data_IF_601271928495
#
_entry.id   IF_601271928495
#
_cell.length_a   1.000
_cell.length_b   1.000
_cell.length_c   1.000
_cell.angle_alpha   90.00
_cell.angle_beta   90.00
_cell.angle_gamma   90.00
#
_symmetry.space_group_name_H-M   'P 1'
#
loop_
_entity.id
_entity.type
_entity.pdbx_description
1 polymer ?
#
# COMPACT_ATOMS: atom_id res chain seq x y z
N UNK A 1 6.90 19.57 18.21
CA UNK A 1 7.18 21.02 17.64
C UNK A 1 8.33 20.20 16.01
N UNK A 2 8.25 20.88 15.03
CA UNK A 2 9.26 20.50 14.34
C UNK A 2 10.39 20.92 14.28
N UNK A 3 11.62 20.04 14.48
CA UNK A 3 12.97 20.24 14.17
C UNK A 3 14.02 19.97 13.20
N UNK A 4 14.62 21.20 12.58
CA UNK A 4 15.65 20.67 11.53
C UNK A 4 16.72 20.11 12.12
N UNK A 5 17.19 19.01 11.28
CA UNK A 5 18.79 18.28 12.04
C UNK A 5 19.51 18.10 10.96
N UNK A 6 20.88 17.87 11.34
CA UNK A 6 21.48 17.11 10.11
C UNK A 6 22.28 15.90 10.98
N UNK A 7 22.51 15.06 9.70
CA UNK A 7 23.06 13.72 10.07
C UNK A 7 24.74 14.44 10.47
N UNK A 8 25.13 13.31 11.67
CA UNK A 8 26.37 13.49 12.44
C UNK A 8 27.21 12.05 11.69
N UNK A 9 26.94 11.34 11.86
CA UNK A 9 27.03 9.71 11.95
C UNK A 9 25.86 8.61 11.30
N UNK A 10 26.13 7.38 11.27
CA UNK A 10 24.88 6.75 10.36
C UNK A 10 23.64 6.87 11.86
N UNK A 11 23.99 6.97 13.10
CA UNK A 11 23.04 7.30 14.44
C UNK A 11 22.99 8.64 15.03
N UNK A 12 23.55 9.22 14.57
CA UNK A 12 23.49 10.35 15.75
C UNK A 12 22.65 11.72 14.69
N UNK A 13 21.66 12.52 15.01
CA UNK A 13 21.49 13.28 14.82
C UNK A 13 21.83 14.90 15.32
N UNK A 14 22.17 16.09 14.90
CA UNK A 14 22.08 17.29 15.53
C UNK A 14 21.30 18.28 14.79
N UNK A 15 20.90 18.95 16.22
CA UNK A 15 19.56 19.78 15.97
C UNK A 15 20.16 21.53 15.46
N UNK A 16 19.90 21.90 14.43
CA UNK A 16 20.68 23.15 14.05
C UNK A 16 19.26 24.05 13.89
N UNK A 17 19.80 25.53 13.90
CA UNK A 17 19.09 26.53 13.64
C UNK A 17 18.09 26.64 12.72
N UNK A 18 16.74 27.17 12.39
CA UNK A 18 16.14 27.12 11.42
C UNK A 18 16.89 27.91 10.19
N UNK A 19 17.47 29.36 10.87
CA UNK A 19 17.97 30.73 10.20
C UNK A 19 18.90 30.14 9.25
N UNK A 20 19.41 28.64 9.56
CA UNK A 20 20.62 28.07 8.77
C UNK A 20 20.18 27.38 7.36
N UNK A 21 19.00 27.27 6.90
CA UNK A 21 18.20 27.23 5.70
C UNK A 21 18.50 28.40 4.77
N UNK A 22 18.48 29.67 5.14
CA UNK A 22 18.55 31.21 4.47
C UNK A 22 20.23 31.40 4.29
N UNK A 23 21.19 30.33 4.72
CA UNK A 23 22.29 30.60 5.13
C UNK A 23 23.21 30.15 4.41
N UNK A 24 23.06 28.74 4.23
CA UNK A 24 24.10 27.05 3.55
C UNK A 24 23.15 26.41 4.22
N UNK A 25 22.22 25.60 3.17
CA UNK A 25 21.55 24.51 3.36
C UNK A 25 22.41 23.38 2.79
N UNK A 26 22.31 22.25 3.18
CA UNK A 26 22.61 20.66 2.99
C UNK A 26 20.96 20.30 2.33
N UNK A 27 21.53 19.41 1.20
CA UNK A 27 20.09 18.82 0.87
C UNK A 27 19.23 17.65 1.55
N UNK A 28 20.76 17.12 2.53
CA UNK A 28 20.40 15.68 3.42
C UNK A 28 20.09 16.20 4.89
N UNK A 29 19.74 17.59 5.27
CA UNK A 29 19.05 17.94 6.45
C UNK A 29 17.69 17.44 6.35
N UNK A 30 17.16 17.11 7.18
CA UNK A 30 15.93 16.97 7.87
C UNK A 30 15.02 17.83 8.92
N UNK A 31 13.96 17.72 7.91
CA UNK A 31 12.55 18.84 9.11
C UNK A 31 12.09 17.00 9.76
N UNK A 32 12.39 16.79 10.89
CA UNK A 32 11.48 15.49 11.89
C UNK A 32 10.23 16.74 12.10
N UNK A 33 9.18 15.82 11.82
CA UNK A 33 7.83 15.76 12.59
C UNK A 33 6.99 14.97 12.10
N UNK A 34 5.72 14.81 12.84
CA UNK A 34 4.57 13.96 12.20
C UNK A 34 4.54 14.70 11.13
N UNK A 35 3.87 14.29 10.10
CA UNK A 35 3.19 14.34 9.09
C UNK A 35 4.01 15.30 8.09
N UNK A 36 5.17 15.17 8.17
CA UNK A 36 6.71 16.00 7.92
C UNK A 36 6.42 15.65 6.26
N UNK A 37 6.54 14.15 5.67
CA UNK A 37 6.80 13.73 4.59
C UNK A 37 5.41 13.35 4.25
N UNK A 38 4.24 12.62 5.00
CA UNK A 38 3.35 12.21 4.92
C UNK A 38 1.61 12.92 5.63
N UNK A 39 1.09 14.49 5.14
CA UNK A 39 1.64 14.82 3.53
C UNK A 39 1.59 16.49 3.60
N UNK A 40 1.50 16.96 4.64
CA UNK A 40 2.27 18.26 4.98
C UNK A 40 2.87 19.18 4.07
N UNK A 41 4.00 18.41 4.11
CA UNK A 41 5.30 18.34 3.22
C UNK A 41 5.09 18.90 1.73
N UNK A 42 4.20 17.69 0.73
CA UNK A 42 3.82 17.79 -0.13
C UNK A 42 2.78 19.00 -0.25
N UNK A 43 1.95 19.39 0.37
CA UNK A 43 0.70 20.25 0.02
C UNK A 43 1.67 21.29 0.58
N UNK A 44 2.21 21.86 1.49
CA UNK A 44 3.34 23.21 1.64
C UNK A 44 3.85 23.26 0.10
N UNK A 45 4.52 22.49 -0.33
CA UNK A 45 5.53 22.78 -1.33
C UNK A 45 4.78 22.99 -2.40
N UNK A 46 3.52 22.29 -2.85
CA UNK A 46 2.32 22.53 -3.73
C UNK A 46 1.73 23.71 -3.59
N UNK A 47 1.95 24.58 -2.28
CA UNK A 47 1.31 26.16 -1.93
C UNK A 47 2.14 27.00 -2.65
N UNK A 48 3.53 26.45 -1.91
CA UNK A 48 4.68 27.80 -2.77
C UNK A 48 4.94 27.59 -4.26
N UNK A 49 4.35 26.64 -4.78
CA UNK A 49 4.26 26.48 -6.01
C UNK A 49 3.50 27.36 -6.86
N UNK A 50 2.26 27.27 -6.46
CA UNK A 50 1.36 28.27 -6.92
C UNK A 50 1.37 29.60 -6.36
N UNK A 51 2.28 30.06 -5.05
CA UNK A 51 2.77 31.52 -4.53
C UNK A 51 3.84 31.81 -6.01
N UNK A 52 4.74 31.05 -6.23
CA UNK A 52 5.57 31.42 -6.96
C UNK A 52 5.69 31.54 -8.60
N UNK A 53 4.67 30.11 -9.34
CA UNK A 53 3.63 31.18 -10.79
C UNK A 53 2.74 32.24 -10.76
N UNK A 54 1.86 32.49 -9.47
CA UNK A 54 1.25 33.94 -9.12
C UNK A 54 2.31 34.84 -9.53
N UNK A 55 3.46 35.41 -8.51
CA UNK A 55 4.74 36.10 -8.45
C UNK A 55 5.15 36.08 -9.85
N UNK A 56 5.33 35.05 -10.50
CA UNK A 56 5.47 35.46 -11.77
C UNK A 56 4.48 35.15 -13.35
N UNK A 57 3.51 35.64 -12.55
CA UNK A 57 2.09 35.78 -13.63
C UNK A 57 2.11 34.54 -14.33
N UNK A 58 2.11 33.92 -14.56
CA UNK A 58 2.63 32.73 -15.31
C UNK A 58 0.83 32.10 -14.90
N UNK A 59 0.42 31.89 -15.97
CA UNK A 59 -1.16 31.61 -15.91
C UNK A 59 -1.29 30.18 -17.05
N UNK A 60 -1.37 28.89 -16.10
CA UNK A 60 -1.52 27.74 -16.71
C UNK A 60 -2.69 27.47 -17.94
N UNK A 61 -2.64 26.72 -18.64
CA UNK A 61 -3.87 26.64 -19.70
C UNK A 61 -4.68 25.92 -19.42
N UNK A 62 -4.69 25.43 -18.22
CA UNK A 62 -6.01 24.54 -17.72
C UNK A 62 -6.20 24.98 -17.12
N UNK A 63 -7.84 24.45 -16.31
CA UNK A 63 -8.22 24.50 -14.90
C UNK A 63 -7.57 23.53 -13.61
N UNK A 64 -7.62 24.28 -12.87
CA UNK A 64 -6.71 23.19 -11.37
C UNK A 64 -8.19 22.96 -10.41
N UNK A 65 -8.47 21.67 -10.04
CA UNK A 65 -8.96 21.59 -8.74
C UNK A 65 -8.42 21.04 -7.74
N UNK A 66 -8.36 21.64 -6.47
CA UNK A 66 -7.51 20.37 -5.59
C UNK A 66 -8.36 20.25 -4.42
N UNK A 67 -7.74 18.95 -4.29
CA UNK A 67 -8.73 18.50 -3.01
C UNK A 67 -8.02 17.79 -2.12
N UNK A 68 -8.26 18.00 -1.03
CA UNK A 68 -7.81 17.75 0.30
C UNK A 68 -8.13 16.97 1.12
N UNK A 69 -8.33 15.24 1.33
CA UNK A 69 -8.48 14.41 2.33
C UNK A 69 -7.83 14.14 3.79
N UNK A 70 -8.73 14.66 4.43
CA UNK A 70 -8.07 15.05 5.80
C UNK A 70 -8.41 13.19 6.49
N UNK A 71 -9.02 12.64 6.34
CA UNK A 71 -9.27 11.03 6.58
C UNK A 71 -8.54 9.84 6.09
N UNK A 72 -7.25 10.31 4.79
CA UNK A 72 -6.57 9.29 4.80
C UNK A 72 -6.23 8.18 5.36
N UNK A 73 -5.53 8.92 6.66
CA UNK A 73 -4.72 8.05 7.47
C UNK A 73 -5.66 6.85 7.84
N UNK A 74 -7.17 7.22 8.44
CA UNK A 74 -8.18 6.56 8.58
C UNK A 74 -8.95 5.41 7.19
N UNK A 75 -8.18 5.36 6.32
CA UNK A 75 -9.12 4.56 5.38
C UNK A 75 -10.24 5.88 4.50
N UNK A 76 -10.34 6.76 4.50
CA UNK A 76 -10.97 7.92 3.70
C UNK A 76 -12.51 7.13 3.77
N UNK A 77 -13.21 6.98 4.50
CA UNK A 77 -14.52 6.35 4.82
C UNK A 77 -15.63 7.44 4.04
N UNK A 78 -15.52 8.47 4.16
CA UNK A 78 -16.68 9.59 3.55
C UNK A 78 -16.17 9.87 2.25
N UNK A 79 -14.96 9.29 1.74
CA UNK A 79 -14.86 10.12 0.42
C UNK A 79 -15.51 9.31 -0.93
N UNK A 80 -15.71 7.80 -0.50
CA UNK A 80 -16.48 6.98 -1.65
C UNK A 80 -18.22 7.67 -2.01
N UNK A 81 -18.71 8.34 -0.74
CA UNK A 81 -20.02 8.78 -1.12
C UNK A 81 -19.82 10.44 -1.11
N UNK A 82 -19.20 11.05 -0.83
CA UNK A 82 -18.23 12.49 -1.15
C UNK A 82 -18.36 12.77 -2.32
N UNK A 83 -17.54 11.65 -3.40
CA UNK A 83 -16.93 11.99 -4.60
C UNK A 83 -18.54 11.32 -5.52
N UNK A 84 -19.56 10.50 -4.99
CA UNK A 84 -20.44 10.09 -5.95
C UNK A 84 -21.42 11.31 -5.79
N UNK A 85 -21.65 11.97 -4.30
CA UNK A 85 -22.11 13.62 -4.02
C UNK A 85 -21.88 14.55 -5.13
N UNK A 86 -20.65 14.70 -5.22
CA UNK A 86 -19.99 15.75 -5.58
C UNK A 86 -19.79 15.54 -6.83
N UNK A 87 -20.24 14.73 -7.76
CA UNK A 87 -19.44 13.72 -9.44
C UNK A 87 -19.40 15.07 -9.87
N UNK A 88 -20.51 15.91 -9.62
CA UNK A 88 -20.32 17.56 -10.97
C UNK A 88 -19.66 18.29 -10.92
N UNK A 89 -19.53 19.16 -9.70
CA UNK A 89 -18.59 19.64 -9.00
C UNK A 89 -16.30 19.12 -8.76
N UNK A 90 -16.57 17.49 -9.25
CA UNK A 90 -15.27 16.89 -8.93
C UNK A 90 -15.12 16.63 -10.88
N UNK A 91 -15.78 16.92 -11.61
CA UNK A 91 -15.51 16.47 -13.14
C UNK A 91 -14.62 17.25 -13.39
N UNK A 92 -13.78 16.37 -14.11
CA UNK A 92 -12.14 16.69 -14.14
C UNK A 92 -11.45 15.62 -15.45
N UNK A 93 -10.52 16.02 -16.53
CA UNK A 93 -10.27 15.22 -17.21
C UNK A 93 -8.94 14.00 -16.69
N UNK A 94 -8.52 14.36 -15.52
CA UNK A 94 -7.29 13.61 -15.31
C UNK A 94 -7.28 13.82 -13.13
N UNK A 95 -6.21 12.78 -12.82
CA UNK A 95 -5.88 13.11 -11.31
C UNK A 95 -4.79 13.02 -11.05
N UNK A 96 -4.08 14.01 -10.55
CA UNK A 96 -2.48 13.83 -10.48
C UNK A 96 -2.51 14.23 -9.16
N UNK A 97 -2.04 12.68 -7.95
CA UNK A 97 -1.93 12.51 -6.87
C UNK A 97 -0.47 12.98 -6.48
N UNK A 98 -0.70 14.20 -5.54
CA UNK A 98 0.92 14.87 -4.96
C UNK A 98 1.14 14.18 -3.44
N UNK A 99 1.43 12.44 -3.15
CA UNK A 99 1.78 11.74 -2.35
C UNK A 99 2.66 10.28 -2.42
N UNK A 100 2.98 9.92 -1.69
CA UNK A 100 3.76 8.84 -1.25
C UNK A 100 5.32 9.51 -1.71
N UNK A 101 6.23 7.79 -1.31
CA UNK A 101 8.27 8.44 -1.42
C UNK A 101 7.99 8.16 -3.01
N UNK A 102 9.02 8.54 -3.25
CA UNK A 102 10.20 8.33 -4.51
C UNK A 102 10.42 6.63 -4.65
N UNK A 103 11.33 6.69 -5.68
CA UNK A 103 11.83 5.58 -5.36
C UNK A 103 12.85 5.20 -4.88
N UNK A 104 13.34 3.68 -4.71
CA UNK A 104 14.70 4.05 -3.59
C UNK A 104 15.78 5.10 -4.38
N UNK A 105 15.82 5.08 -5.44
CA UNK A 105 16.65 6.24 -5.87
C UNK A 105 17.09 7.37 -5.75
N UNK A 106 15.81 8.02 -4.78
CA UNK A 106 15.27 9.41 -4.50
C UNK A 106 15.34 10.21 -6.32
N UNK A 107 14.98 9.22 -7.00
CA UNK A 107 15.19 10.21 -8.30
C UNK A 107 13.49 10.69 -8.89
N UNK A 108 13.38 11.50 -9.56
CA UNK A 108 12.01 11.82 -10.31
C UNK A 108 11.31 10.36 -10.30
N UNK A 109 10.18 10.33 -9.91
CA UNK A 109 9.26 9.29 -10.05
C UNK A 109 7.81 9.03 -10.87
N UNK A 110 6.57 8.65 -11.65
CA UNK A 110 5.92 8.49 -11.64
C UNK A 110 4.68 7.17 -11.55
N UNK A 111 4.28 7.10 -10.77
CA UNK A 111 3.74 5.60 -10.90
C UNK A 111 1.81 5.61 -11.21
N UNK A 112 1.94 4.72 -11.76
CA UNK A 112 0.34 4.43 -12.67
C UNK A 112 -0.69 3.72 -12.02
N UNK A 113 -0.15 3.56 -11.37
CA UNK A 113 -1.35 2.31 -10.58
C UNK A 113 -1.10 2.20 -9.32
N UNK A 114 -2.26 1.56 -8.11
CA UNK A 114 -1.83 1.20 -6.87
C UNK A 114 -2.44 -0.04 -6.62
N UNK A 115 -1.88 -1.22 -6.01
CA UNK A 115 -3.38 -2.52 -5.68
C UNK A 115 -4.24 -1.60 -4.94
N UNK A 116 -5.30 -2.63 -4.78
CA UNK A 116 -6.49 -2.69 -3.58
C UNK A 116 -6.34 -3.66 -2.66
N UNK A 117 -6.95 -3.49 -1.49
CA UNK A 117 -6.53 -4.29 -0.94
C UNK A 117 -8.09 -4.96 -0.12
N UNK A 118 -8.28 -5.96 0.43
CA UNK A 118 -9.25 -6.76 1.23
C UNK A 118 -8.49 -7.51 2.40
N UNK A 119 -9.32 -7.30 3.57
CA UNK A 119 -9.14 -7.58 4.55
C UNK A 119 -9.68 -8.62 5.46
N UNK A 120 -9.26 -9.75 5.73
CA UNK A 120 -10.62 -11.14 5.83
C UNK A 120 -9.65 -11.37 7.73
N UNK A 121 -10.76 -11.56 8.49
CA UNK A 121 -10.77 -12.53 9.69
C UNK A 121 -10.91 -13.70 9.76
N UNK A 122 -10.17 -14.47 9.85
CA UNK A 122 -10.48 -16.37 10.15
C UNK A 122 -10.71 -16.45 11.41
N UNK A 123 -11.35 -17.01 11.77
CA UNK A 123 -11.37 -17.84 13.33
C UNK A 123 -11.77 -19.37 12.66
N UNK A 124 -10.95 -20.10 13.46
CA UNK A 124 -11.26 -21.67 13.53
C UNK A 124 -11.70 -22.19 14.70
N UNK A 125 -13.00 -22.63 14.97
CA UNK A 125 -12.81 -23.39 16.17
C UNK A 125 -12.58 -24.59 16.48
N UNK A 126 -12.28 -24.32 18.10
CA UNK A 126 -12.28 -26.01 18.68
C UNK A 126 -13.19 -25.88 19.83
N UNK A 127 -12.70 -26.70 21.07
CA UNK A 127 -13.91 -26.92 22.00
C UNK A 127 -14.85 -25.56 22.26
N UNK A 128 -15.57 -25.73 22.79
CA UNK A 128 -16.57 -24.59 23.31
C UNK A 128 -15.61 -23.91 24.90
N UNK A 129 -14.95 -24.70 25.71
CA UNK A 129 -14.09 -23.81 26.91
C UNK A 129 -12.87 -24.24 26.04
N UNK A 130 -11.55 -23.43 26.70
CA UNK A 130 -10.22 -24.19 26.84
C UNK A 130 -9.90 -25.88 27.61
N UNK A 131 -9.55 -26.55 27.27
CA UNK A 131 -9.36 -27.72 28.03
C UNK A 131 -8.33 -28.04 28.50
N UNK A 132 -8.18 -28.58 29.74
CA UNK A 132 -7.09 -29.20 29.87
C UNK A 132 -5.59 -30.32 28.96
N UNK A 133 -5.05 -29.41 28.01
CA UNK A 133 -3.95 -30.54 26.96
C UNK A 133 -3.89 -32.50 27.89
N UNK A 134 -3.40 -32.34 28.93
CA UNK A 134 -2.94 -33.55 29.87
C UNK A 134 -4.15 -34.46 30.12
N UNK A 135 -5.36 -34.20 29.84
CA UNK A 135 -6.64 -34.78 30.07
C UNK A 135 -7.36 -34.98 29.07
N UNK A 136 -7.33 -33.97 27.73
CA UNK A 136 -7.81 -34.41 26.55
C UNK A 136 -6.92 -33.97 25.16
N UNK A 137 -5.43 -34.19 25.10
CA UNK A 137 -4.38 -34.43 24.20
C UNK A 137 -4.83 -35.64 23.32
N UNK A 138 -4.65 -35.48 22.18
CA UNK A 138 -4.87 -36.97 21.06
C UNK A 138 -6.44 -36.96 21.03
N UNK A 139 -7.26 -36.24 21.91
CA UNK A 139 -8.99 -36.33 21.66
C UNK A 139 -9.49 -35.54 21.62
N UNK A 140 -9.24 -34.11 21.81
CA UNK A 140 -9.96 -32.99 21.52
C UNK A 140 -8.76 -32.38 19.97
N UNK A 141 -9.47 -31.66 19.06
CA UNK A 141 -8.81 -31.38 17.77
C UNK A 141 -8.37 -29.53 18.41
N UNK A 142 -7.20 -29.92 18.09
CA UNK A 142 -6.44 -28.10 18.61
C UNK A 142 -6.81 -27.23 17.26
N UNK A 143 -7.18 -26.06 17.41
CA UNK A 143 -7.88 -25.04 16.20
C UNK A 143 -6.83 -24.16 15.82
N UNK A 144 -5.58 -24.25 16.64
CA UNK A 144 -4.42 -23.92 16.32
C UNK A 144 -3.21 -24.60 15.15
N UNK A 145 -3.40 -26.05 15.68
CA UNK A 145 -2.89 -26.55 14.39
C UNK A 145 -4.06 -26.70 12.93
N UNK A 146 -5.35 -26.99 13.34
CA UNK A 146 -6.42 -26.40 12.43
C UNK A 146 -6.63 -25.13 11.38
N UNK A 147 -6.09 -24.47 12.03
CA UNK A 147 -5.91 -23.10 11.49
C UNK A 147 -4.20 -23.25 10.20
N UNK A 148 -3.13 -23.40 11.26
CA UNK A 148 -1.75 -23.59 10.71
C UNK A 148 -1.68 -24.49 9.06
N UNK A 149 -2.87 -25.80 9.55
CA UNK A 149 -2.90 -26.47 8.07
C UNK A 149 -3.87 -25.87 7.09
N UNK A 150 -4.68 -24.80 7.63
CA UNK A 150 -5.50 -24.16 6.59
C UNK A 150 -5.23 -23.04 5.98
N UNK A 151 -3.88 -22.52 6.58
CA UNK A 151 -3.53 -21.38 6.01
C UNK A 151 -2.50 -22.11 4.91
N UNK A 152 -1.71 -23.47 5.31
CA UNK A 152 -0.47 -23.86 5.18
C UNK A 152 -0.89 -24.21 3.62
N UNK A 153 -2.62 -24.63 3.63
CA UNK A 153 -2.51 -25.34 2.21
C UNK A 153 -3.06 -23.84 1.00
N UNK A 154 -3.41 -23.03 1.39
CA UNK A 154 -3.55 -21.89 0.75
C UNK A 154 -2.15 -21.66 -0.23
N UNK A 155 -0.55 -21.44 0.53
CA UNK A 155 0.15 -21.27 -0.13
C UNK A 155 1.30 -22.31 0.13
N UNK A 156 2.22 -22.31 -1.27
CA UNK A 156 3.33 -23.31 -0.97
C UNK A 156 4.50 -22.68 -0.50
N UNK A 157 5.71 -23.47 -0.54
CA UNK A 157 6.92 -22.55 0.28
C UNK A 157 8.11 -21.82 -0.78
N UNK A 158 7.13 -21.51 -2.29
CA UNK A 158 7.55 -20.69 -2.92
C UNK A 158 6.96 -19.14 -3.05
N UNK A 159 6.04 -18.93 -1.80
CA UNK A 159 5.08 -18.06 -1.60
C UNK A 159 3.98 -18.01 -2.67
N UNK A 160 3.44 -18.78 -3.69
CA UNK A 160 2.41 -18.65 -4.51
C UNK A 160 1.45 -19.01 -4.11
N UNK A 161 0.32 -18.62 -3.87
CA UNK A 161 -1.21 -18.81 -3.80
C UNK A 161 -1.47 -20.24 -4.15
N UNK A 162 -1.64 -21.14 -3.84
CA UNK A 162 -1.95 -22.61 -4.37
C UNK A 162 -3.28 -22.78 -4.82
N UNK A 163 -4.82 -21.88 -4.29
CA UNK A 163 -5.82 -21.72 -4.40
C UNK A 163 -5.89 -21.65 -6.20
N UNK A 164 -6.99 -22.45 -6.68
CA UNK A 164 -7.22 -22.61 -7.95
C UNK A 164 -7.75 -21.36 -8.47
N UNK A 165 -7.32 -21.27 -9.43
CA UNK A 165 -7.48 -20.25 -10.12
C UNK A 165 -8.01 -18.65 -9.70
N UNK A 166 -6.76 -18.47 -8.51
CA UNK A 166 -6.25 -17.27 -7.81
C UNK A 166 -5.70 -15.67 -8.76
N UNK A 167 -4.99 -16.84 -9.60
CA UNK A 167 -4.02 -15.85 -10.50
C UNK A 167 -4.85 -15.70 -12.06
N UNK A 168 -6.09 -15.94 -12.13
CA UNK A 168 -6.72 -16.16 -13.69
C UNK A 168 -7.01 -15.10 -14.03
N UNK A 169 -7.04 -14.27 -15.08
CA UNK A 169 -6.83 -13.40 -16.11
C UNK A 169 -5.49 -12.60 -15.58
N UNK A 170 -4.42 -12.74 -15.06
CA UNK A 170 -3.43 -11.79 -14.99
C UNK A 170 -2.79 -12.09 -16.26
N UNK A 171 -1.99 -11.42 -17.45
CA UNK A 171 -1.07 -11.78 -18.57
C UNK A 171 -0.70 -10.29 -18.39
N UNK A 172 0.80 -10.18 -18.15
CA UNK A 172 1.66 -9.70 -18.07
C UNK A 172 2.31 -9.44 -19.76
N UNK A 173 2.60 -8.39 -20.55
CA UNK A 173 3.18 -8.32 -21.65
C UNK A 173 4.39 -8.47 -21.80
N UNK A 174 5.02 -8.80 -23.16
CA UNK A 174 6.25 -8.22 -22.99
C UNK A 174 6.72 -6.22 -23.02
N UNK A 175 5.84 -5.75 -23.41
CA UNK A 175 5.89 -4.22 -23.03
C UNK A 175 5.78 -4.02 -21.46
N UNK A 176 5.23 -4.56 -21.30
CA UNK A 176 4.33 -4.53 -19.68
C UNK A 176 5.95 -4.80 -18.43
N UNK A 177 6.73 -6.13 -19.00
CA UNK A 177 7.95 -6.39 -18.68
C UNK A 177 9.06 -5.31 -18.55
N UNK A 178 9.36 -5.12 -20.20
CA UNK A 178 10.18 -3.99 -20.37
C UNK A 178 10.10 -2.91 -19.55
N UNK A 179 8.91 -1.77 -19.09
CA UNK A 179 9.01 -0.91 -18.29
C UNK A 179 9.11 -1.73 -17.02
N UNK A 180 8.94 -2.61 -16.39
CA UNK A 180 9.08 -3.21 -14.91
C UNK A 180 10.54 -3.63 -15.05
N UNK A 181 11.13 -3.70 -16.02
CA UNK A 181 12.77 -4.18 -15.76
C UNK A 181 13.58 -3.06 -16.28
N UNK A 182 12.92 -1.39 -16.63
CA UNK A 182 13.64 -0.65 -16.55
C UNK A 182 13.84 0.27 -16.02
N UNK A 183 12.73 -0.12 -14.26
CA UNK A 183 12.60 0.15 -12.96
C UNK A 183 14.16 -0.08 -12.74
N UNK A 184 15.02 0.86 -11.92
CA UNK A 184 16.23 0.27 -11.05
C UNK A 184 16.64 0.06 -9.90
N UNK A 185 15.64 -0.95 -9.64
CA UNK A 185 15.57 -1.59 -8.59
C UNK A 185 16.93 -2.63 -8.24
N UNK A 186 17.76 -2.21 -6.79
CA UNK A 186 18.54 -2.76 -6.36
C UNK A 186 18.05 -4.10 -5.37
N UNK A 187 17.81 -5.26 -6.40
CA UNK A 187 16.91 -6.12 -5.25
C UNK A 187 18.52 -6.43 -4.42
N UNK A 188 19.15 -6.37 -4.72
CA UNK A 188 20.20 -7.28 -3.56
C UNK A 188 20.62 -6.17 -2.57
N UNK A 189 20.46 -4.94 -2.12
CA UNK A 189 20.29 -4.19 -1.53
C UNK A 189 18.61 -3.73 -0.65
N UNK A 190 17.43 -4.08 -1.35
CA UNK A 190 16.41 -4.53 -0.82
C UNK A 190 16.59 -5.83 -0.03
N UNK A 191 16.77 -6.77 -0.46
CA UNK A 191 16.93 -8.05 0.80
C UNK A 191 17.76 -7.40 2.11
N UNK A 192 19.12 -7.20 1.82
CA UNK A 192 19.72 -6.76 2.81
C UNK A 192 19.21 -5.90 3.65
N UNK A 193 18.53 -4.85 3.47
CA UNK A 193 17.93 -3.51 4.00
C UNK A 193 16.43 -4.01 4.68
N UNK A 194 15.96 -5.19 4.07
CA UNK A 194 14.96 -5.91 4.98
C UNK A 194 15.53 -6.98 5.72
N UNK A 195 16.26 -7.25 5.23
CA UNK A 195 17.32 -8.73 6.74
C UNK A 195 16.46 -9.88 6.19
N UNK A 196 16.39 -10.27 5.00
CA UNK A 196 16.20 -11.47 4.11
C UNK A 196 17.30 -11.94 3.37
N UNK A 197 17.74 -13.46 3.46
CA UNK A 197 18.69 -14.45 1.97
C UNK A 197 17.98 -14.27 0.82
N UNK A 198 16.67 -14.85 0.87
CA UNK A 198 16.00 -14.96 -0.55
C UNK A 198 14.14 -14.28 -0.19
N UNK A 199 14.10 -13.95 -1.28
CA UNK A 199 12.33 -13.35 -1.62
C UNK A 199 11.58 -15.05 -2.05
N UNK A 200 10.48 -14.68 -2.03
CA UNK A 200 9.31 -15.43 -2.71
C UNK A 200 9.42 -15.29 -4.02
N UNK A 201 9.02 -16.59 -4.95
CA UNK A 201 9.28 -16.98 -6.16
C UNK A 201 7.87 -16.79 -7.10
N UNK A 202 7.07 -15.72 -6.35
CA UNK A 202 6.05 -15.74 -7.13
C UNK A 202 6.14 -15.03 -8.57
N UNK A 203 7.11 -13.90 -8.93
CA UNK A 203 7.66 -13.89 -10.25
C UNK A 203 9.00 -13.77 -10.22
N UNK A 204 9.80 -13.39 -11.47
CA UNK A 204 10.76 -13.15 -11.72
C UNK A 204 11.70 -11.69 -11.19
N UNK A 205 11.01 -11.18 -10.58
CA UNK A 205 11.88 -9.30 -9.80
C UNK A 205 10.34 -8.88 -8.91
N UNK A 206 10.75 -8.03 -8.32
CA UNK A 206 10.42 -7.52 -7.50
C UNK A 206 8.86 -6.83 -8.26
N UNK A 207 9.66 -5.83 -9.04
CA UNK A 207 8.35 -4.97 -9.60
C UNK A 207 7.32 -6.07 -10.87
N UNK A 208 7.60 -7.28 -11.34
CA UNK A 208 6.77 -8.47 -11.54
C UNK A 208 5.92 -8.97 -10.32
N UNK A 209 6.51 -9.20 -9.26
CA UNK A 209 5.77 -9.71 -7.96
C UNK A 209 4.34 -8.90 -7.90
N UNK A 210 4.78 -7.74 -7.78
CA UNK A 210 3.82 -6.58 -7.02
C UNK A 210 2.54 -6.46 -8.18
N UNK A 211 2.48 -7.57 -9.21
CA UNK A 211 1.17 -7.38 -10.57
C UNK A 211 0.50 -8.73 -10.39
N UNK A 212 1.05 -9.73 -9.25
CA UNK A 212 -0.11 -10.69 -8.55
C UNK A 212 -0.40 -10.11 -7.65
N UNK A 213 -2.16 -10.65 -7.00
CA UNK A 213 -2.35 -10.54 -5.61
C UNK A 213 -1.83 -10.97 -4.95
N UNK A 214 -1.70 -11.04 -4.07
CA UNK A 214 -0.63 -11.63 -2.86
C UNK A 214 -1.68 -11.59 -1.82
N UNK A 215 -1.74 -13.00 -0.83
CA UNK A 215 -2.07 -13.62 0.24
C UNK A 215 -1.09 -13.42 1.53
N UNK A 216 -1.56 -12.33 2.22
CA UNK A 216 -0.61 -12.23 3.59
C UNK A 216 -1.29 -12.23 4.58
N UNK A 217 -0.42 -12.96 5.82
CA UNK A 217 -1.38 -13.34 7.23
C UNK A 217 -0.32 -12.05 7.79
N UNK A 218 -1.15 -11.04 8.49
CA UNK A 218 -0.22 -9.93 9.23
C UNK A 218 -0.32 -10.35 10.82
N UNK A 219 -1.47 -11.38 11.04
CA UNK A 219 -0.98 -12.24 12.63
C UNK A 219 -1.82 -13.27 12.90
N UNK A 220 -1.62 -13.46 13.70
CA UNK A 220 -1.81 -15.31 14.49
C UNK A 220 -2.49 -14.90 15.74
N UNK A 221 -3.30 -15.46 16.31
CA UNK A 221 -3.27 -15.89 17.56
C UNK A 221 -3.80 -16.95 18.16
N UNK A 222 -4.08 -17.72 19.25
CA UNK A 222 -4.05 -19.13 20.14
C UNK A 222 -3.76 -19.51 21.52
N UNK A 223 -4.42 -19.21 22.03
CA UNK A 223 -4.27 -19.17 23.61
C UNK A 223 -3.20 -18.52 24.12
N UNK A 224 -2.30 -18.73 24.92
CA UNK A 224 -1.30 -17.71 25.60
C UNK A 224 -0.32 -18.08 25.33
N UNK A 225 0.67 -17.32 25.32
CA UNK A 225 2.50 -17.37 25.00
C UNK A 225 3.13 -16.97 26.11
N UNK A 226 4.17 -16.95 26.14
CA UNK A 226 5.96 -16.86 26.75
C UNK A 226 5.53 -16.75 28.80
N UNK A 227 5.26 -15.91 29.74
CA UNK A 227 4.99 -15.65 30.69
C UNK A 227 3.78 -16.12 30.76
N UNK A 228 2.60 -15.96 29.99
CA UNK A 228 0.95 -16.48 30.31
C UNK A 228 1.13 -17.70 29.82
N UNK A 229 1.68 -18.39 28.86
CA UNK A 229 1.52 -19.88 28.85
C UNK A 229 1.05 -20.67 29.72
N UNK A 230 -0.15 -21.28 29.09
CA UNK A 230 -0.74 -22.33 29.84
C UNK A 230 -1.40 -23.58 29.34
N UNK A 231 -1.32 -25.14 30.05
CA UNK A 231 -1.70 -25.90 29.86
C UNK A 231 -2.94 -26.45 29.17
N UNK A 232 -3.31 -26.28 28.17
CA UNK A 232 -4.59 -26.05 27.36
C UNK A 232 -4.39 -26.60 25.98
N UNK A 233 -5.81 -26.78 25.46
CA UNK A 233 -6.44 -27.16 24.49
C UNK A 233 -6.97 -25.63 23.82
N UNK A 234 -6.65 -24.21 23.29
CA UNK A 234 -7.77 -23.29 22.83
C UNK A 234 -8.78 -23.76 22.54
N UNK A 235 -9.80 -22.33 22.71
CA UNK A 235 -11.51 -22.86 22.40
C UNK A 235 -11.31 -22.50 20.87
N UNK A 236 -10.41 -21.37 20.42
CA UNK A 236 -10.20 -20.99 18.86
C UNK A 236 -8.98 -20.73 18.79
N UNK A 237 -8.32 -20.56 16.97
CA UNK A 237 -7.23 -19.59 16.74
C UNK A 237 -7.92 -18.78 15.40
N UNK A 238 -7.10 -17.85 15.92
CA UNK A 238 -7.54 -16.53 14.75
C UNK A 238 -6.37 -15.77 13.68
N UNK A 239 -6.42 -15.76 12.31
CA UNK A 239 -5.93 -15.04 11.48
C UNK A 239 -6.43 -14.01 10.98
N UNK A 240 -5.66 -12.59 10.74
CA UNK A 240 -5.78 -11.45 10.01
C UNK A 240 -5.03 -11.99 8.93
N UNK A 241 -5.40 -11.51 7.96
CA UNK A 241 -5.19 -11.35 6.55
C UNK A 241 -5.76 -10.23 5.72
N UNK A 242 -4.48 -10.21 5.22
CA UNK A 242 -4.80 -9.18 3.70
C UNK A 242 -4.49 -9.65 2.57
N UNK A 243 -5.02 -9.36 1.29
CA UNK A 243 -5.16 -9.78 -0.13
C UNK A 243 -5.16 -8.19 -0.77
N UNK A 244 -3.46 -7.93 -1.45
CA UNK A 244 -3.32 -7.52 -2.21
C UNK A 244 -3.66 -7.55 -3.42
N UNK A 245 -5.15 -6.95 -4.24
CA UNK A 245 -5.73 -7.14 -5.04
C UNK A 245 -5.18 -6.04 -6.55
N UNK A 246 -5.12 -6.68 -7.89
CA UNK A 246 -4.10 -6.21 -8.97
C UNK A 246 -5.98 -5.83 -10.23
N UNK A 247 -5.29 -4.68 -10.63
CA UNK A 247 -5.94 -4.06 -12.10
C UNK A 247 -7.10 -5.55 -12.43
N UNK A 248 -6.79 -6.42 -12.68
CA UNK A 248 -6.86 -7.46 -13.68
C UNK A 248 -7.75 -8.34 -12.49
N UNK A 249 -7.67 -8.55 -11.23
CA UNK A 249 -8.85 -9.30 -10.14
C UNK A 249 -9.93 -8.77 -9.47
N UNK A 250 -11.14 -9.05 -9.39
CA UNK A 250 -12.09 -8.69 -8.60
C UNK A 250 -11.87 -9.18 -7.30
N UNK A 251 -11.95 -8.22 -6.37
CA UNK A 251 -12.26 -8.59 -5.15
C UNK A 251 -12.68 -9.86 -4.67
N UNK A 252 -13.98 -9.18 -4.93
CA UNK A 252 -15.40 -10.93 -4.66
C UNK A 252 -15.42 -11.85 -5.30
N UNK A 253 -14.53 -11.97 -6.08
CA UNK A 253 -14.09 -13.62 -7.14
C UNK A 253 -12.91 -13.85 -6.33
N UNK A 254 -12.11 -13.15 -5.71
CA UNK A 254 -10.85 -13.81 -4.71
C UNK A 254 -11.66 -14.10 -3.46
N UNK A 255 -12.43 -13.20 -2.74
CA UNK A 255 -13.38 -13.76 -1.15
C UNK A 255 -13.80 -15.08 -1.93
N UNK A 256 -14.91 -15.47 -3.01
CA UNK A 256 -15.31 -16.51 -3.30
C UNK A 256 -14.25 -17.79 -3.77
N UNK A 257 -13.35 -17.51 -4.33
CA UNK A 257 -12.20 -18.47 -4.23
C UNK A 257 -11.67 -19.00 -3.34
N UNK A 258 -10.93 -18.22 -1.64
CA UNK A 258 -11.40 -17.99 -0.46
C UNK A 258 -11.59 -18.84 0.27
N UNK A 259 -12.85 -18.68 0.57
CA UNK A 259 -13.66 -19.34 0.81
C UNK A 259 -14.46 -20.56 0.40
N UNK A 260 -14.37 -21.12 -1.16
CA UNK A 260 -14.62 -22.09 -1.30
C UNK A 260 -13.18 -23.10 -1.43
N UNK A 261 -12.43 -22.76 -0.98
CA UNK A 261 -10.66 -23.52 -0.67
C UNK A 261 -11.11 -23.91 0.55
N UNK A 262 -11.91 -23.01 2.10
CA UNK A 262 -11.74 -23.49 2.90
C UNK A 262 -12.94 -24.46 3.11
N UNK A 263 -14.02 -24.54 2.41
CA UNK A 263 -15.14 -25.34 2.18
C UNK A 263 -14.46 -26.67 1.51
N UNK A 264 -13.73 -26.58 0.62
CA UNK A 264 -12.94 -27.83 0.24
C UNK A 264 -12.07 -28.49 1.56
N UNK A 265 -11.29 -27.83 2.31
CA UNK A 265 -10.65 -28.34 3.44
C UNK A 265 -11.70 -28.92 4.63
N UNK A 266 -13.12 -28.83 4.11
CA UNK A 266 -14.28 -29.87 5.43
C UNK A 266 -14.70 -28.58 6.07
N UNK A 267 -14.58 -27.17 5.56
CA UNK A 267 -14.70 -26.82 6.67
C UNK A 267 -16.28 -26.09 6.29
N UNK A 268 -17.42 -25.76 7.52
CA UNK A 268 -18.47 -25.14 8.00
C UNK A 268 -17.99 -23.83 7.89
N UNK A 269 -18.35 -22.86 6.68
CA UNK A 269 -17.98 -21.33 7.12
C UNK A 269 -19.76 -20.56 7.54
N UNK A 270 -19.25 -20.13 8.64
CA UNK A 270 -19.99 -18.52 9.13
C UNK A 270 -19.57 -17.69 9.06
N UNK A 271 -20.36 -17.06 9.78
CA UNK A 271 -19.92 -15.44 10.29
C UNK A 271 -19.80 -15.01 11.26
N UNK A 272 -19.92 -15.84 12.41
CA UNK A 272 -20.50 -15.50 13.62
C UNK A 272 -19.46 -16.66 14.44
N UNK A 273 -19.91 -16.09 15.65
CA UNK A 273 -19.44 -17.65 16.78
C UNK A 273 -20.76 -18.95 16.32
N UNK A 274 -20.26 -20.39 16.57
CA UNK A 274 -20.97 -21.11 16.12
C UNK A 274 -22.13 -21.57 17.24
N UNK A 275 -22.97 -22.13 16.88
CA UNK A 275 -24.39 -22.35 17.96
C UNK A 275 -23.80 -23.66 18.49
N UNK A 276 -24.91 -24.21 19.25
CA UNK A 276 -24.98 -25.48 19.74
C UNK A 276 -24.85 -26.62 18.90
N UNK A 277 -26.10 -26.88 18.03
CA UNK A 277 -26.33 -27.41 16.91
C UNK A 277 -25.15 -27.68 15.93
N UNK A 278 -24.62 -26.73 15.38
CA UNK A 278 -23.87 -26.76 14.37
C UNK A 278 -22.87 -26.97 15.07
N UNK A 279 -22.01 -27.25 16.26
CA UNK A 279 -21.06 -27.59 17.02
C UNK A 279 -21.38 -28.90 17.24
N UNK A 280 -22.29 -29.65 17.28
CA UNK A 280 -22.56 -30.99 17.25
C UNK A 280 -22.72 -31.79 15.73
N UNK A 281 -23.11 -30.80 14.66
CA UNK A 281 -23.39 -31.58 13.40
C UNK A 281 -22.06 -31.40 12.86
N UNK A 282 -21.05 -30.39 12.90
CA UNK A 282 -20.17 -30.46 11.98
C UNK A 282 -18.54 -30.45 12.50
N UNK A 283 -17.64 -31.14 12.22
CA UNK A 283 -16.13 -31.47 12.63
C UNK A 283 -15.44 -30.08 12.76
N UNK A 284 -15.30 -29.35 11.54
CA UNK A 284 -14.44 -28.14 11.32
C UNK A 284 -15.47 -27.51 10.91
N UNK A 285 -15.45 -26.03 11.88
CA UNK A 285 -16.38 -24.76 11.53
C UNK A 285 -14.99 -23.22 11.86
N UNK A 286 -15.17 -22.76 10.74
CA UNK A 286 -14.79 -21.43 10.56
C UNK A 286 -15.41 -20.36 10.71
N UNK A 287 -15.26 -19.17 11.22
CA UNK A 287 -15.53 -17.98 10.98
C UNK A 287 -14.63 -17.05 9.96
N UNK A 288 -15.65 -16.43 8.46
CA UNK A 288 -15.12 -15.43 7.90
C UNK A 288 -15.53 -14.67 7.51
N UNK A 289 -14.89 -13.18 8.19
CA UNK A 289 -14.97 -12.23 8.14
C UNK A 289 -14.16 -11.44 7.26
N UNK A 290 -15.03 -10.51 6.25
CA UNK A 290 -14.28 -9.68 5.02
C UNK A 290 -14.26 -8.48 5.48
N UNK A 291 -13.68 -7.41 4.82
CA UNK A 291 -13.87 -5.88 4.19
C UNK A 291 -13.23 -5.80 2.83
N UNK A 292 -14.02 -5.22 1.85
CA UNK A 292 -12.96 -4.80 0.94
C UNK A 292 -12.67 -3.24 1.24
N UNK A 293 -11.62 -2.98 1.23
CA UNK A 293 -10.88 -1.45 1.29
C UNK A 293 -10.82 -0.78 0.10
N UNK A 294 -10.08 -0.77 -0.66
CA UNK A 294 -9.76 -0.34 -1.92
C UNK A 294 -9.74 -1.19 -3.01
N UNK A 295 -10.37 -1.02 -4.49
CA UNK A 295 -10.05 -1.03 -5.60
C UNK A 295 -8.66 -1.03 -5.86
N UNK A 296 -7.91 -1.99 -6.61
CA UNK A 296 -7.08 -1.10 -7.74
C UNK A 296 -7.02 -0.46 -9.24
N UNK A 297 -6.45 0.36 -9.09
CA UNK A 297 -6.31 1.04 -10.26
C UNK A 297 -5.26 1.22 -11.41
N UNK A 298 -5.23 1.56 -12.56
CA UNK A 298 -3.95 1.43 -13.15
C UNK A 298 -4.25 1.95 -14.82
N UNK A 299 -3.32 3.07 -14.65
CA UNK A 299 -3.36 4.54 -16.04
C UNK A 299 -2.03 3.76 -17.20
N UNK A 300 -2.74 3.20 -18.59
CA UNK A 300 -1.85 3.05 -19.03
C UNK A 300 -0.59 4.18 -19.36
N UNK A 301 0.69 3.79 -19.38
CA UNK A 301 1.78 4.37 -19.08
C UNK A 301 2.21 5.50 -20.60
N UNK A 302 1.39 5.00 -21.69
CA UNK A 302 1.59 6.08 -22.84
C UNK A 302 -0.13 6.40 -22.86
N UNK A 303 -0.82 6.60 -22.35
CA UNK A 303 -1.91 7.96 -22.16
C UNK A 303 -1.14 9.30 -22.14
N UNK A 304 -2.47 10.11 -22.88
CA UNK A 304 -2.04 11.16 -22.31
C UNK A 304 -1.71 12.29 -21.29
N UNK A 305 -1.74 11.84 -20.14
CA UNK A 305 -1.53 12.10 -18.73
C UNK A 305 0.18 11.69 -18.58
N UNK A 306 0.30 10.62 -18.84
CA UNK A 306 1.92 10.35 -18.69
C UNK A 306 2.97 10.80 -19.52
N UNK A 307 2.37 11.15 -20.90
CA UNK A 307 3.18 11.92 -22.08
C UNK A 307 3.67 13.36 -21.39
N UNK A 308 2.44 13.91 -20.50
CA UNK A 308 2.08 15.50 -20.42
C UNK A 308 2.77 15.65 -19.10
N UNK A 309 2.84 14.33 -17.82
CA UNK A 309 3.46 14.42 -16.41
C UNK A 309 5.22 14.36 -16.86
N UNK A 310 5.44 13.30 -17.90
CA UNK A 310 6.65 13.13 -18.61
C UNK A 310 7.93 14.01 -18.84
N UNK A 311 7.01 14.85 -19.24
CA UNK A 311 7.67 16.32 -20.35
C UNK A 311 7.94 17.22 -18.99
N UNK A 312 6.59 17.64 -18.11
CA UNK A 312 6.82 18.52 -17.17
C UNK A 312 7.85 17.76 -16.57
N UNK A 313 8.19 16.66 -16.14
CA UNK A 313 9.20 16.26 -15.14
C UNK A 313 10.75 16.57 -16.00
N UNK A 314 11.01 16.19 -17.30
CA UNK A 314 11.88 16.07 -18.05
C UNK A 314 12.33 17.46 -18.54
N UNK A 315 11.33 18.63 -18.61
CA UNK A 315 11.79 20.02 -18.39
C UNK A 315 12.09 21.05 -16.95
N UNK A 316 11.63 20.32 -15.96
CA UNK A 316 11.73 20.39 -14.86
C UNK A 316 13.60 20.04 -14.03
N UNK A 317 13.77 18.65 -14.84
CA UNK A 317 14.77 17.95 -14.23
C UNK A 317 16.29 18.02 -14.63
N UNK A 318 15.22 17.92 -16.32
CA UNK A 318 16.71 17.54 -17.65
C UNK A 318 16.80 16.26 -17.56
N UNK A 319 15.87 15.26 -17.06
CA UNK A 319 16.30 13.76 -17.26
C UNK A 319 14.35 13.18 -17.11
N UNK A 320 14.76 12.01 -17.78
CA UNK A 320 13.60 11.27 -17.60
C UNK A 320 13.28 10.40 -16.34
N UNK A 321 12.16 10.44 -15.94
CA UNK A 321 11.65 10.15 -14.72
C UNK A 321 11.53 8.66 -14.25
N UNK A 322 11.57 7.77 -13.54
CA UNK A 322 11.13 6.51 -13.49
C UNK A 322 9.71 6.28 -13.24
N UNK A 323 9.53 5.24 -14.45
CA UNK A 323 8.46 4.73 -14.62
C UNK A 323 7.78 3.56 -14.06
N UNK A 324 6.78 3.47 -12.94
CA UNK A 324 6.39 2.50 -12.18
C UNK A 324 4.92 2.16 -12.50
N UNK A 325 4.92 1.32 -12.93
CA UNK A 325 3.83 0.68 -13.51
C UNK A 325 2.52 0.62 -12.06
N UNK A 326 2.81 0.23 -11.12
CA UNK A 326 2.35 0.18 -10.21
C UNK A 326 2.82 0.01 -8.68
N UNK A 327 2.17 0.59 -7.98
CA UNK A 327 2.31 0.75 -6.20
C UNK A 327 2.34 -0.69 -5.82
N UNK A 328 3.08 -0.99 -4.96
CA UNK A 328 2.70 -2.08 -3.82
C UNK A 328 2.09 -1.76 -3.10
N UNK A 329 1.55 -0.54 -2.41
CA UNK A 329 0.84 -0.02 -1.66
C UNK A 329 -0.69 0.10 -2.08
N UNK A 330 -1.86 0.37 -1.06
CA UNK A 330 -2.98 0.35 -1.62
C UNK A 330 -3.34 2.18 -1.44
N UNK A 331 -4.18 3.07 -2.23
CA UNK A 331 -4.14 4.30 -1.89
C UNK A 331 -5.95 4.60 -2.06
N UNK A 332 -6.72 5.60 -1.34
CA UNK A 332 -8.01 5.56 -1.48
C UNK A 332 -8.54 6.53 -2.75
N UNK A 333 -7.75 6.14 -4.01
CA UNK A 333 -7.88 6.49 -5.14
C UNK A 333 -9.42 6.25 -6.11
N UNK A 334 -9.30 4.54 -5.83
CA UNK A 334 -10.13 3.76 -6.47
C UNK A 334 -11.74 4.62 -7.12
N UNK A 335 -12.35 5.52 -5.75
CA UNK A 335 -13.64 6.29 -5.90
C UNK A 335 -13.49 7.52 -6.59
N UNK A 336 -12.56 8.02 -6.90
CA UNK A 336 -12.04 9.29 -8.19
C UNK A 336 -11.85 8.38 -9.01
N UNK A 337 -11.32 7.47 -9.68
CA UNK A 337 -11.17 7.10 -10.89
C UNK A 337 -12.56 5.65 -11.24
N UNK A 338 -13.04 5.38 -9.89
CA UNK A 338 -13.97 4.70 -10.70
C UNK A 338 -15.28 5.52 -10.99
N UNK A 339 -15.92 6.39 -10.32
CA UNK A 339 -16.97 7.08 -10.07
C UNK A 339 -16.87 8.47 -11.00
N UNK A 340 -15.46 9.32 -11.41
CA UNK A 340 -15.60 9.94 -12.16
C UNK A 340 -15.27 9.60 -13.99
N UNK A 341 -14.54 8.36 -14.10
CA UNK A 341 -13.67 7.12 -15.07
C UNK A 341 -12.95 8.23 -15.16
N UNK A 342 -12.09 8.85 -15.00
CA UNK A 342 -10.52 9.56 -15.14
C UNK A 342 -9.65 8.61 -14.77
N UNK A 343 -8.29 9.44 -15.51
CA UNK A 343 -6.71 8.44 -15.33
C UNK A 343 -6.32 9.13 -14.34
N UNK A 344 -5.69 8.33 -13.34
CA UNK A 344 -5.28 9.25 -12.21
C UNK A 344 -3.37 8.30 -11.81
N UNK A 345 -2.75 9.40 -12.14
CA UNK A 345 -0.91 9.35 -11.58
C UNK A 345 -0.70 9.81 -10.51
N UNK A 346 0.37 9.54 -10.07
CA UNK A 346 1.07 9.49 -8.49
C UNK A 346 2.48 10.16 -8.83
N UNK A 347 2.39 11.24 -8.82
CA UNK A 347 4.12 11.83 -8.48
C UNK A 347 4.30 11.89 -7.08
N UNK A 348 4.98 10.98 -6.72
CA UNK A 348 6.20 11.34 -5.28
C UNK A 348 6.89 12.05 -5.38
N UNK A 349 7.12 12.67 -4.21
CA UNK A 349 8.13 14.21 -3.83
C UNK A 349 9.26 13.76 -2.50
N UNK A 350 7.92 12.89 -1.57
CA UNK A 350 9.19 13.12 -0.30
C UNK A 350 10.26 11.99 -0.33
N UNK A 351 10.76 11.42 0.25
CA UNK A 351 12.26 10.76 0.37
C UNK A 351 12.15 9.41 0.76
N UNK A 352 12.12 8.04 0.11
CA UNK A 352 12.46 7.45 0.61
C UNK A 352 12.31 6.38 1.53
N UNK A 353 13.03 7.32 2.31
CA UNK A 353 13.87 6.71 4.01
C UNK A 353 12.88 7.61 4.97
N UNK A 354 11.99 8.15 5.18
CA UNK A 354 10.82 9.31 5.53
C UNK A 354 10.50 9.05 6.78
N UNK A 355 10.05 7.75 6.89
CA UNK A 355 10.19 6.66 8.16
C UNK A 355 8.09 7.17 8.10
N UNK A 356 7.49 7.38 7.35
CA UNK A 356 6.29 7.73 7.51
C UNK A 356 5.46 6.58 8.49
N UNK A 357 4.41 6.93 8.72
CA UNK A 357 3.85 5.76 9.87
C UNK A 357 4.33 5.64 11.31
N UNK A 358 5.98 5.74 11.45
CA UNK A 358 6.48 5.20 12.73
C UNK A 358 7.41 6.47 13.10
N UNK A 359 8.04 6.71 14.54
CA UNK A 359 8.53 7.38 14.67
C UNK A 359 10.07 7.59 13.86
N UNK A 360 10.02 8.90 14.25
CA UNK A 360 11.00 10.17 13.58
C UNK A 360 11.09 10.16 11.63
N UNK A 361 9.71 10.06 11.56
CA UNK A 361 9.30 10.56 10.27
C UNK A 361 9.92 12.16 9.74
N UNK A 362 10.09 11.78 8.81
CA UNK A 362 10.85 13.40 8.14
C UNK A 362 11.30 13.59 6.69
N UNK A 363 11.56 14.84 6.57
CA UNK A 363 11.41 15.22 5.11
C UNK A 363 12.78 15.69 4.46
N UNK A 364 13.29 15.24 3.86
CA UNK A 364 14.47 15.87 3.38
C UNK A 364 14.38 17.44 2.79
N UNK A 365 15.81 17.91 3.00
CA UNK A 365 15.32 19.70 2.63
C UNK A 365 15.50 19.66 1.51
N UNK A 366 16.34 18.79 0.73
CA UNK A 366 16.38 18.48 -1.08
C UNK A 366 15.34 17.90 -1.31
N UNK A 367 14.39 16.84 -0.84
CA UNK A 367 13.33 16.51 -1.29
C UNK A 367 12.17 17.54 -0.92
N UNK A 368 11.92 18.47 -0.64
CA UNK A 368 11.12 19.56 0.07
C UNK A 368 11.67 20.62 -0.93
N UNK A 369 12.54 20.84 -1.46
CA UNK A 369 12.90 21.83 -2.47
C UNK A 369 12.26 21.04 -4.07
N UNK A 370 12.58 20.04 -4.43
CA UNK A 370 12.26 19.52 -5.33
C UNK A 370 11.02 19.04 -5.83
N UNK A 371 10.30 19.04 -3.98
CA UNK A 371 8.90 18.98 -4.94
C UNK A 371 8.44 20.29 -5.05
N UNK A 372 8.46 21.10 -4.59
CA UNK A 372 8.43 22.67 -4.74
C UNK A 372 8.51 22.98 -6.40
N UNK A 373 9.82 22.35 -7.06
CA UNK A 373 10.07 21.98 -8.60
C UNK A 373 8.75 21.29 -9.41
N UNK A 374 8.83 20.44 -8.64
CA UNK A 374 8.39 19.73 -9.56
C UNK A 374 6.84 20.08 -9.65
N UNK A 375 6.12 21.03 -8.90
CA UNK A 375 4.83 20.71 -8.70
C UNK A 375 4.88 22.18 -9.56
N UNK A 376 5.99 22.98 -9.87
CA UNK A 376 6.26 24.55 -10.63
C UNK A 376 6.21 24.00 -11.78
N UNK A 377 7.33 22.73 -11.91
CA UNK A 377 7.18 22.16 -13.37
C UNK A 377 5.58 21.50 -14.08
N UNK A 378 4.31 21.09 -13.57
CA UNK A 378 3.42 20.42 -13.71
C UNK A 378 2.65 21.75 -14.07
N UNK A 379 2.81 22.80 -13.06
CA UNK A 379 1.57 24.07 -13.40
C UNK A 379 2.19 24.66 -14.43
N UNK A 380 3.53 24.74 -14.69
CA UNK A 380 3.80 25.34 -15.92
C UNK A 380 3.81 24.71 -17.29
N UNK A 381 3.29 23.23 -16.94
CA UNK A 381 3.31 22.79 -18.36
C UNK A 381 2.60 22.60 -19.21
N UNK A 382 2.34 23.34 -20.32
CA UNK A 382 1.20 22.94 -21.19
C UNK A 382 0.80 22.15 -21.57
N UNK A 383 -0.39 22.08 -21.37
CA UNK A 383 -1.51 20.74 -22.13
C UNK A 383 -1.68 20.73 -23.44
N UNK A 384 -1.55 20.05 -24.22
CA UNK A 384 -1.54 20.03 -25.60
C UNK A 384 -2.27 18.47 -25.92
#
# INVERSE_FOLDING_TARGET
>A
VPTLKKQVNNDNWETIPWESLYKNYDDDWRIFARSASDAKGPINSFLIALDIIEEKKIQPDYNIKVIMDMEEEMGSPNLPPAVKKFRKKLKADRLVILDGPRHPSNEPTLTFGARGIVTIQLKVHGPKFPQHSGHYGNYVPNPAIRLSQLIASMKDDDGRVTIPGYYDGITISEEARAIMSAVPDDEKFIKKSIGISESDKVASNYQESIQYPSLNVRGMQSGWVEKEVRTIIPSYALAEIDVRVVKETDPDRLIKLIKNHIKSQGYYLIDRDPKENERSKYNKIASFNYRIGYQAFRTPVNSEIAYWLRAALVNGFGKEPIIKRTSGGSIPISPFVNTLNIPAVTVPTVNPDNNQHSPNENLRVGNLIESIRTHVALLVQPYK
#
